data_IF_434373403043
#
_entry.id   IF_434373403043
#
_cell.length_a   1.000
_cell.length_b   1.000
_cell.length_c   1.000
_cell.angle_alpha   90.00
_cell.angle_beta   90.00
_cell.angle_gamma   90.00
#
_symmetry.space_group_name_H-M   'P 1'
#
loop_
_entity.id
_entity.type
_entity.pdbx_description
1 polymer ?
#
# COMPACT_ATOMS: atom_id res chain seq x y z
N UNK A 1 -12.04 9.24 -18.16
CA UNK A 1 -10.42 8.67 -18.01
C UNK A 1 -10.73 7.75 -16.48
N UNK A 2 -10.31 6.63 -16.98
CA UNK A 2 -10.28 5.46 -15.25
C UNK A 2 -8.88 5.41 -15.01
N UNK A 3 -8.70 5.57 -13.38
CA UNK A 3 -7.65 5.49 -12.85
C UNK A 3 -8.02 3.89 -11.86
N UNK A 4 -6.91 3.75 -11.31
CA UNK A 4 -6.43 2.60 -10.11
C UNK A 4 -5.41 2.68 -9.83
N UNK A 5 -4.78 2.33 -8.94
CA UNK A 5 -3.94 2.78 -7.46
C UNK A 5 -2.90 0.76 -7.53
N UNK A 6 -2.52 1.13 -7.62
CA UNK A 6 -1.30 -0.19 -6.99
C UNK A 6 -1.09 -0.21 -5.24
N UNK A 7 -1.32 -0.64 -4.57
CA UNK A 7 -0.63 -0.55 -3.08
C UNK A 7 -0.35 -1.52 -2.44
N UNK A 8 1.00 -1.51 -2.08
CA UNK A 8 1.63 -2.54 -1.30
C UNK A 8 2.16 -2.46 -0.04
N UNK A 9 1.83 -3.74 0.71
CA UNK A 9 2.02 -3.43 2.42
C UNK A 9 2.97 -3.91 2.36
N UNK A 10 4.11 -3.95 3.95
CA UNK A 10 4.82 -4.92 4.56
C UNK A 10 6.49 -4.65 4.00
N UNK A 11 6.74 -3.52 3.19
CA UNK A 11 7.61 -2.93 3.23
C UNK A 11 7.88 -2.17 4.22
N UNK A 12 9.82 -2.11 3.84
CA UNK A 12 10.72 -2.54 3.56
C UNK A 12 11.39 -3.75 3.94
N UNK A 13 11.43 -4.42 2.71
CA UNK A 13 12.25 -5.87 2.96
C UNK A 13 13.67 -5.73 4.31
N UNK A 14 13.66 -6.92 5.22
CA UNK A 14 14.35 -7.16 6.08
C UNK A 14 15.25 -7.76 5.69
N UNK A 15 15.24 -8.17 4.90
CA UNK A 15 16.91 -9.03 4.22
C UNK A 15 17.06 -8.38 2.91
N UNK A 16 18.68 -9.15 2.33
CA UNK A 16 18.93 -9.24 1.34
C UNK A 16 17.38 -9.27 -0.20
N UNK A 17 17.03 -9.68 -0.49
CA UNK A 17 16.08 -10.22 -0.94
C UNK A 17 15.46 -9.10 -1.72
N UNK A 18 14.98 -8.00 -1.66
CA UNK A 18 14.93 -6.88 -2.27
C UNK A 18 13.45 -6.45 -3.00
N UNK A 19 12.53 -7.34 -2.24
CA UNK A 19 11.19 -7.59 -3.18
C UNK A 19 10.76 -5.86 -3.75
N UNK A 20 10.52 -5.37 -2.44
CA UNK A 20 10.21 -4.00 -2.64
C UNK A 20 11.03 -3.25 -3.85
N UNK A 21 12.27 -3.35 -3.98
CA UNK A 21 13.53 -3.04 -4.52
C UNK A 21 13.08 -3.70 -6.27
N UNK A 22 12.73 -4.83 -6.46
CA UNK A 22 12.51 -5.15 -8.36
C UNK A 22 11.01 -4.67 -8.20
N UNK A 23 10.05 -4.20 -7.45
CA UNK A 23 8.62 -4.06 -7.49
C UNK A 23 9.02 -2.29 -7.96
N UNK A 24 10.05 -1.87 -7.95
CA UNK A 24 10.29 -0.29 -8.25
C UNK A 24 10.79 -0.54 -9.58
N UNK A 25 11.48 -1.80 -9.84
CA UNK A 25 12.06 -1.86 -11.34
C UNK A 25 10.88 -1.75 -12.57
N UNK A 26 9.83 -2.57 -11.64
CA UNK A 26 8.69 -2.75 -12.41
C UNK A 26 7.66 -1.57 -13.17
N UNK A 27 7.37 -1.11 -11.60
CA UNK A 27 6.79 0.36 -11.89
C UNK A 27 7.59 1.37 -13.05
N UNK A 28 8.69 1.40 -12.75
CA UNK A 28 10.13 2.12 -13.25
C UNK A 28 9.37 2.06 -14.92
N UNK A 29 10.05 0.58 -14.78
CA UNK A 29 9.81 0.19 -16.38
C UNK A 29 8.44 0.37 -17.22
N UNK A 30 7.29 0.29 -16.32
CA UNK A 30 6.20 0.65 -17.21
C UNK A 30 5.70 1.96 -16.82
N UNK A 31 6.83 2.63 -16.07
CA UNK A 31 6.11 4.68 -16.14
C UNK A 31 5.12 5.00 -15.60
N UNK A 32 4.44 4.04 -14.40
CA UNK A 32 3.65 4.39 -13.66
C UNK A 32 4.10 4.39 -12.26
N UNK A 33 3.15 4.65 -11.14
CA UNK A 33 3.27 5.11 -9.77
C UNK A 33 2.68 4.24 -8.84
N UNK A 34 2.97 3.98 -7.62
CA UNK A 34 2.01 3.01 -6.66
C UNK A 34 2.16 4.03 -5.09
N UNK A 35 1.54 3.21 -3.92
CA UNK A 35 1.56 3.63 -2.71
C UNK A 35 2.07 2.57 -2.19
N UNK A 36 3.02 2.49 -0.69
CA UNK A 36 3.17 1.86 0.04
C UNK A 36 3.06 2.12 1.20
N UNK A 37 2.59 1.16 2.22
CA UNK A 37 2.09 1.18 3.20
C UNK A 37 3.17 0.32 3.90
N UNK A 38 3.81 1.19 4.66
CA UNK A 38 5.31 0.32 5.41
C UNK A 38 5.10 0.38 6.78
N UNK A 39 5.20 -0.87 7.52
CA UNK A 39 5.94 -1.28 8.74
C UNK A 39 7.22 -0.65 8.86
N UNK A 40 7.03 0.17 10.35
CA UNK A 40 8.55 1.23 10.42
C UNK A 40 8.86 0.53 11.01
N UNK A 41 8.95 -0.82 11.97
CA UNK A 41 10.22 -0.81 12.65
C UNK A 41 10.93 -2.07 11.90
N UNK A 42 10.59 -2.25 10.47
CA UNK A 42 11.45 -3.01 9.41
C UNK A 42 12.18 -1.79 8.90
N UNK A 43 12.34 -0.35 9.34
CA UNK A 43 13.33 0.71 8.40
C UNK A 43 14.38 0.39 9.19
N UNK A 44 14.97 0.42 8.59
CA UNK A 44 16.86 0.45 8.59
C UNK A 44 17.95 1.39 8.19
N UNK A 45 18.96 1.39 8.37
CA UNK A 45 19.38 2.08 7.37
C UNK A 45 20.27 1.49 5.94
N UNK A 46 20.10 0.11 6.21
CA UNK A 46 20.27 -0.62 4.69
C UNK A 46 19.20 -0.49 3.70
N UNK A 47 18.20 -0.48 4.07
CA UNK A 47 16.90 -0.48 3.28
C UNK A 47 16.36 1.02 3.28
N UNK A 48 16.74 1.96 3.83
CA UNK A 48 16.42 3.59 3.64
C UNK A 48 16.63 3.97 2.25
N UNK A 49 17.29 3.45 1.78
CA UNK A 49 17.32 3.86 0.07
C UNK A 49 16.29 3.47 -0.64
N UNK A 50 15.69 2.55 -0.57
CA UNK A 50 14.93 1.45 -1.45
C UNK A 50 13.26 2.64 -1.30
N UNK A 51 13.16 3.06 -0.20
CA UNK A 51 12.31 3.96 0.62
C UNK A 51 12.20 5.56 -0.30
N UNK A 52 13.42 5.97 -0.15
CA UNK A 52 13.89 7.20 -0.59
C UNK A 52 13.94 6.93 -2.41
N UNK A 53 13.93 6.08 -3.03
CA UNK A 53 13.91 5.60 -3.99
C UNK A 53 12.10 5.77 -4.95
N UNK A 54 11.35 4.84 -3.93
CA UNK A 54 10.06 4.99 -4.52
C UNK A 54 9.19 6.26 -4.04
N UNK A 55 9.74 7.35 -3.36
CA UNK A 55 8.98 8.62 -2.60
C UNK A 55 9.68 9.26 -4.26
N UNK A 56 11.10 9.50 -4.66
CA UNK A 56 11.75 10.49 -5.67
C UNK A 56 11.07 9.63 -6.91
N UNK A 57 10.10 8.70 -7.44
CA UNK A 57 9.59 7.76 -8.29
C UNK A 57 8.68 8.71 -8.26
N UNK A 58 7.86 9.07 -6.79
CA UNK A 58 6.29 9.72 -7.14
C UNK A 58 5.35 8.71 -6.74
N UNK A 59 5.92 7.80 -6.13
CA UNK A 59 5.08 7.03 -5.02
C UNK A 59 5.17 7.95 -3.90
N UNK A 60 3.76 7.21 -3.11
CA UNK A 60 3.16 7.79 -2.14
C UNK A 60 3.66 6.55 -0.83
N UNK A 61 4.47 7.42 0.36
CA UNK A 61 4.74 6.16 1.64
C UNK A 61 3.81 6.38 2.61
N UNK A 62 2.27 5.47 3.24
CA UNK A 62 1.76 5.71 3.92
C UNK A 62 1.99 4.49 5.04
N UNK A 63 0.94 5.02 6.15
CA UNK A 63 1.32 4.04 7.19
C UNK A 63 0.53 2.91 7.40
N UNK A 64 1.01 2.10 8.10
CA UNK A 64 0.79 0.56 8.04
C UNK A 64 1.17 -0.13 9.80
N UNK A 65 1.43 0.95 10.57
CA UNK A 65 1.97 1.07 12.06
C UNK A 65 3.14 0.46 11.85
N UNK A 66 3.66 0.70 13.41
CA UNK A 66 5.04 0.48 13.56
C UNK A 66 5.40 -1.18 13.89
N UNK A 67 4.75 -1.96 14.35
CA UNK A 67 5.24 -3.24 14.30
C UNK A 67 3.77 -4.21 13.67
N UNK A 68 2.99 -4.08 13.31
CA UNK A 68 2.07 -4.73 12.48
C UNK A 68 1.42 -5.42 13.62
N UNK A 69 0.82 -5.15 14.73
CA UNK A 69 -0.12 -5.91 15.61
C UNK A 69 -1.71 -5.70 14.82
N UNK A 70 -2.54 -6.87 15.27
CA UNK A 70 -4.03 -6.62 15.22
C UNK A 70 -4.31 -5.57 16.11
N UNK A 71 -4.49 -4.09 15.72
CA UNK A 71 -4.94 -2.97 16.17
C UNK A 71 -6.03 -2.94 17.09
N UNK A 72 -7.03 -3.56 16.87
CA UNK A 72 -8.29 -4.17 17.62
C UNK A 72 -7.91 -4.59 18.98
N UNK A 73 -6.87 -4.82 19.23
CA UNK A 73 -6.49 -5.51 20.95
C UNK A 73 -5.82 -5.08 21.29
N UNK A 74 -5.75 -3.64 20.59
CA UNK A 74 -4.85 -2.34 22.06
C UNK A 74 -5.78 -1.53 22.39
N UNK A 75 -4.84 -1.05 23.44
CA UNK A 75 -5.44 0.27 24.59
C UNK A 75 -5.65 1.53 23.50
N UNK A 76 -6.09 2.44 24.02
CA UNK A 76 -5.85 3.85 23.17
C UNK A 76 -4.52 4.17 22.76
N UNK A 77 -4.09 4.02 24.15
CA UNK A 77 -2.38 4.52 23.85
C UNK A 77 -1.67 3.90 22.96
N UNK A 78 -1.75 2.87 23.10
CA UNK A 78 -0.84 1.60 22.27
C UNK A 78 -1.11 2.20 21.19
N UNK A 79 -2.42 2.18 20.17
CA UNK A 79 -3.21 2.31 19.06
C UNK A 79 -2.15 3.60 18.85
N UNK A 80 -2.35 4.73 19.27
CA UNK A 80 -1.65 6.05 18.78
C UNK A 80 -0.24 5.94 19.19
N UNK A 81 0.48 5.27 19.75
CA UNK A 81 2.12 4.73 19.62
C UNK A 81 2.63 3.82 18.57
N UNK A 82 2.00 2.90 17.90
CA UNK A 82 1.77 2.40 16.92
C UNK A 82 1.72 3.07 15.50
N UNK A 83 0.70 4.04 15.33
CA UNK A 83 0.29 4.90 14.62
C UNK A 83 1.64 6.46 14.63
N UNK A 84 2.34 6.87 15.73
CA UNK A 84 2.60 8.22 15.55
C UNK A 84 4.15 7.62 15.06
N UNK A 85 4.61 6.66 15.88
CA UNK A 85 5.51 6.28 15.21
C UNK A 85 6.16 5.73 14.13
N UNK A 86 4.97 5.17 13.58
CA UNK A 86 4.90 4.54 11.70
C UNK A 86 5.06 6.10 11.16
N UNK A 87 4.22 6.71 11.64
CA UNK A 87 4.62 8.55 10.79
C UNK A 87 5.66 8.94 11.00
N UNK A 88 6.12 9.45 12.34
CA UNK A 88 7.26 9.84 12.98
C UNK A 88 8.77 9.36 11.60
N UNK A 89 8.52 7.94 11.53
CA UNK A 89 9.86 7.13 11.22
C UNK A 89 9.57 7.67 9.18
N UNK A 90 8.65 7.73 8.64
CA UNK A 90 7.75 7.65 7.49
C UNK A 90 8.46 9.44 7.09
N UNK A 91 7.96 10.32 7.76
CA UNK A 91 8.56 11.94 7.79
C UNK A 91 9.77 11.98 7.81
N UNK A 92 10.79 11.42 8.62
CA UNK A 92 12.16 11.37 8.79
C UNK A 92 12.83 10.69 7.63
N UNK A 93 12.11 10.38 6.69
CA UNK A 93 13.17 9.90 5.51
C UNK A 93 12.59 10.39 4.15
N UNK A 94 11.06 10.99 4.38
CA UNK A 94 10.45 11.72 3.23
C UNK A 94 9.95 13.13 3.28
N UNK A 95 10.61 13.46 4.43
CA UNK A 95 9.99 15.10 4.76
C UNK A 95 8.38 14.81 4.50
N UNK A 96 7.34 14.53 3.89
CA UNK A 96 6.02 14.25 4.05
C UNK A 96 4.88 13.23 5.13
N UNK A 97 4.67 13.73 5.90
CA UNK A 97 3.57 12.83 6.96
C UNK A 97 2.52 12.11 5.86
N UNK A 98 1.94 10.62 6.50
CA UNK A 98 1.41 9.63 4.93
C UNK A 98 -0.32 10.32 6.06
N UNK A 99 -1.05 10.23 4.56
CA UNK A 99 -2.75 10.89 4.76
C UNK A 99 -3.25 9.80 4.49
N UNK A 100 -2.95 8.53 4.44
CA UNK A 100 -4.03 7.07 4.55
C UNK A 100 -3.38 6.42 5.44
N UNK A 101 -4.00 5.32 6.14
CA UNK A 101 -3.85 4.42 6.61
C UNK A 101 -4.26 2.83 6.38
N UNK A 102 -3.30 2.22 6.36
CA UNK A 102 -4.13 0.84 6.38
C UNK A 102 -3.59 -0.20 7.70
N UNK A 103 -5.04 -0.66 8.27
CA UNK A 103 -4.75 -1.07 9.27
C UNK A 103 -4.42 -2.82 8.93
N UNK A 104 -3.71 -3.13 9.99
CA UNK A 104 -2.87 -4.87 9.61
C UNK A 104 -4.12 -5.50 9.97
N UNK A 105 -4.29 -6.87 8.74
CA UNK A 105 -5.34 -7.78 9.26
C UNK A 105 -6.58 -7.54 8.63
N UNK A 106 -6.69 -6.11 8.00
CA UNK A 106 -7.80 -5.14 7.79
C UNK A 106 -9.07 -5.25 8.93
N UNK A 107 -8.32 -4.94 10.25
CA UNK A 107 -9.02 -6.05 11.11
C UNK A 107 -9.19 -4.04 12.07
N UNK A 108 -10.58 -3.56 11.75
CA UNK A 108 -10.72 -2.20 12.33
C UNK A 108 -12.18 -2.08 13.65
N UNK A 109 -12.09 -1.56 14.16
CA UNK A 109 -13.14 -1.00 15.44
C UNK A 109 -13.24 0.35 15.66
N UNK A 110 -14.45 0.78 16.37
CA UNK A 110 -15.10 2.33 16.50
C UNK A 110 -13.87 3.11 17.20
N UNK A 111 -12.92 2.13 18.08
CA UNK A 111 -11.83 3.08 18.43
C UNK A 111 -10.57 3.31 17.51
N UNK A 112 -10.52 2.93 16.78
CA UNK A 112 -9.43 3.15 15.71
C UNK A 112 -9.72 4.44 15.44
N UNK A 113 -11.30 4.77 14.60
CA UNK A 113 -11.94 5.97 14.27
C UNK A 113 -12.23 6.96 14.82
N UNK A 114 -11.51 6.94 16.26
CA UNK A 114 -11.84 7.76 17.31
C UNK A 114 -10.28 8.56 17.55
N UNK A 115 -9.26 7.62 17.08
CA UNK A 115 -7.80 8.19 17.08
C UNK A 115 -7.35 8.51 15.62
N UNK A 116 -7.27 7.33 14.63
CA UNK A 116 -6.83 7.86 13.38
C UNK A 116 -7.58 8.72 12.55
N UNK A 117 -7.02 10.14 12.84
CA UNK A 117 -8.04 10.89 11.77
C UNK A 117 -8.44 10.90 10.01
N UNK A 118 -7.21 9.74 9.64
CA UNK A 118 -6.75 10.14 8.03
C UNK A 118 -7.92 8.54 7.33
N UNK A 119 -8.19 8.92 6.37
CA UNK A 119 -8.89 7.48 5.24
C UNK A 119 -8.05 6.24 5.67
N UNK A 120 -9.22 5.19 6.07
CA UNK A 120 -8.65 3.86 6.17
C UNK A 120 -8.82 3.12 4.20
N UNK A 121 -7.91 2.48 4.24
CA UNK A 121 -7.51 1.52 3.31
C UNK A 121 -7.90 0.26 3.23
N UNK A 122 -8.76 0.06 2.71
CA UNK A 122 -8.76 -1.65 2.59
C UNK A 122 -8.13 -2.77 1.50
N UNK A 123 -8.26 -1.83 0.05
CA UNK A 123 -7.78 -2.25 -1.06
C UNK A 123 -9.17 -3.36 -1.69
N UNK A 124 -8.65 -3.75 -3.19
CA UNK A 124 -9.08 -5.26 -3.30
C UNK A 124 -7.81 -6.35 -3.23
N UNK A 125 -8.30 -7.26 -2.53
CA UNK A 125 -6.80 -8.38 -2.27
C UNK A 125 -7.19 -9.32 -3.55
N UNK A 126 -5.44 -10.03 -3.88
CA UNK A 126 -5.54 -10.40 -4.97
C UNK A 126 -4.98 -12.19 -4.44
N UNK A 127 -5.43 -12.19 -3.22
CA UNK A 127 -4.60 -13.20 -2.18
C UNK A 127 -3.11 -13.45 -2.36
N UNK A 128 -2.55 -12.69 -2.44
CA UNK A 128 -0.79 -12.61 -2.91
C UNK A 128 -0.15 -12.88 -1.41
N UNK A 129 -0.99 -12.60 -0.17
CA UNK A 129 -0.45 -13.54 0.78
C UNK A 129 -0.46 -14.60 1.52
N UNK A 130 -1.12 -15.53 0.26
CA UNK A 130 -1.37 -16.93 0.22
C UNK A 130 0.19 -17.81 -0.35
N UNK A 131 0.65 -18.36 -0.48
CA UNK A 131 1.72 -19.03 -0.85
C UNK A 131 1.66 -19.69 -2.03
N UNK A 132 0.82 -20.80 -2.00
CA UNK A 132 0.63 -21.28 -2.45
C UNK A 132 -0.33 -21.01 -3.90
N UNK A 133 -0.84 -19.90 -4.12
CA UNK A 133 -1.14 -19.20 -4.99
C UNK A 133 -0.30 -18.73 -6.48
N UNK A 134 -0.55 -19.06 -7.52
CA UNK A 134 0.08 -18.95 -8.92
C UNK A 134 0.05 -17.25 -8.73
N UNK A 135 1.00 -17.08 -9.46
CA UNK A 135 1.01 -15.65 -10.19
C UNK A 135 -0.36 -15.83 -11.75
N UNK A 136 -0.99 -16.77 -12.25
CA UNK A 136 -2.15 -17.17 -13.13
C UNK A 136 -3.25 -16.57 -11.60
N UNK A 137 -3.03 -17.18 -11.13
CA UNK A 137 -4.52 -17.13 -9.97
C UNK A 137 -4.66 -15.96 -9.61
N UNK A 138 -3.65 -15.12 -9.02
CA UNK A 138 -3.77 -13.71 -8.64
C UNK A 138 -3.80 -13.06 -9.75
N UNK A 139 -3.41 -13.30 -11.26
CA UNK A 139 -4.14 -11.95 -11.57
C UNK A 139 -5.13 -12.27 -12.40
N UNK A 140 -5.50 -13.63 -12.29
CA UNK A 140 -7.00 -13.63 -12.82
C UNK A 140 -7.91 -12.63 -11.74
N UNK A 141 -7.47 -13.21 -10.46
CA UNK A 141 -8.29 -12.33 -9.22
C UNK A 141 -7.98 -10.99 -9.47
N UNK A 142 -7.06 -10.21 -9.92
CA UNK A 142 -7.26 -8.82 -10.05
C UNK A 142 -8.00 -8.30 -11.39
N UNK A 143 -8.19 -9.22 -12.43
CA UNK A 143 -9.00 -8.78 -13.60
C UNK A 143 -9.99 -8.77 -13.28
N UNK A 144 -10.75 -10.23 -12.63
CA UNK A 144 -11.78 -10.03 -12.54
C UNK A 144 -12.81 -9.15 -11.35
N UNK A 145 -12.15 -7.95 -11.31
CA UNK A 145 -12.47 -7.07 -10.54
C UNK A 145 -12.24 -5.52 -10.73
N UNK A 146 -11.66 -5.57 -11.95
CA UNK A 146 -11.47 -4.56 -12.67
C UNK A 146 -12.49 -3.04 -13.12
N UNK A 147 -12.45 -2.38 -11.96
CA UNK A 147 -12.95 -1.08 -12.16
C UNK A 147 -12.36 0.37 -11.96
N UNK A 148 -13.02 1.25 -12.48
CA UNK A 148 -12.63 2.80 -11.99
C UNK A 148 -12.36 3.30 -10.73
N UNK A 149 -11.91 3.79 -10.10
CA UNK A 149 -11.49 3.89 -8.70
C UNK A 149 -10.98 2.86 -7.87
N UNK A 150 -10.58 1.93 -8.23
CA UNK A 150 -10.11 0.69 -7.56
C UNK A 150 -8.57 0.88 -7.23
N UNK A 151 -8.72 0.29 -5.80
CA UNK A 151 -7.27 0.06 -4.88
C UNK A 151 -6.86 -0.88 -4.87
N UNK A 152 -5.75 -1.74 -5.33
CA UNK A 152 -5.08 -2.84 -5.57
C UNK A 152 -4.21 -3.27 -4.47
N UNK A 153 -4.80 -4.32 -3.41
CA UNK A 153 -4.07 -4.79 -1.91
C UNK A 153 -2.90 -5.75 -2.63
N UNK A 154 -1.76 -5.36 -2.20
CA UNK A 154 -0.87 -6.53 -2.69
C UNK A 154 0.03 -6.31 -1.58
N UNK A 155 1.25 -7.06 -1.67
CA UNK A 155 2.55 -7.20 -0.82
C UNK A 155 3.89 -7.56 -1.36
N UNK A 156 5.04 -6.44 -0.46
CA UNK A 156 6.02 -7.11 -1.26
C UNK A 156 7.22 -7.53 -0.04
N UNK A 157 6.42 -8.31 0.63
CA UNK A 157 7.30 -9.04 1.68
C UNK A 157 8.13 -9.89 1.09
N UNK A 158 9.58 -10.05 2.06
CA UNK A 158 10.21 -11.09 1.12
C UNK A 158 10.03 -12.47 0.41
N UNK A 159 10.60 -12.81 -0.84
CA UNK A 159 10.36 -13.97 -1.34
C UNK A 159 8.78 -13.56 -1.98
N UNK A 160 7.83 -12.75 -2.15
CA UNK A 160 6.76 -12.47 -3.21
C UNK A 160 6.76 -12.79 -4.86
N UNK A 161 7.88 -13.79 -5.09
CA UNK A 161 7.88 -13.51 -6.68
C UNK A 161 6.84 -12.94 -7.47
N UNK A 162 5.42 -14.02 -7.43
CA UNK A 162 4.32 -14.23 -7.79
C UNK A 162 3.62 -12.76 -7.81
N UNK A 163 3.79 -11.95 -6.96
CA UNK A 163 3.40 -10.70 -7.00
C UNK A 163 3.67 -9.91 -8.09
N UNK A 164 5.45 -9.87 -8.25
CA UNK A 164 5.63 -9.43 -9.07
C UNK A 164 5.93 -9.82 -10.28
N UNK A 165 5.36 -11.00 -10.69
CA UNK A 165 4.73 -11.16 -12.03
C UNK A 165 3.59 -11.41 -12.02
N UNK A 166 2.85 -11.05 -11.61
CA UNK A 166 1.35 -10.04 -11.60
C UNK A 166 1.13 -8.80 -12.20
N UNK A 167 2.04 -8.27 -11.28
CA UNK A 167 1.91 -6.78 -11.51
C UNK A 167 2.51 -6.09 -13.15
N UNK A 168 3.93 -6.90 -13.77
CA UNK A 168 4.45 -6.94 -14.42
C UNK A 168 3.19 -6.93 -15.88
N UNK A 169 2.77 -8.34 -15.78
CA UNK A 169 1.75 -8.08 -16.65
C UNK A 169 0.33 -7.63 -16.59
N UNK A 170 -0.05 -7.32 -15.09
CA UNK A 170 -1.24 -6.61 -15.39
C UNK A 170 -1.32 -5.22 -15.75
N UNK A 171 -0.28 -4.11 -15.61
CA UNK A 171 -0.20 -3.23 -16.15
C UNK A 171 -0.37 -2.56 -17.68
N UNK A 172 0.52 -3.79 -18.36
CA UNK A 172 0.08 -2.89 -19.52
C UNK A 172 -1.08 -3.65 -20.25
N UNK A 173 -2.21 -4.38 -19.40
CA UNK A 173 -3.26 -4.85 -19.79
C UNK A 173 -4.37 -3.76 -19.86
N UNK A 174 -3.81 -3.12 -18.04
CA UNK A 174 -5.13 -2.40 -17.54
C UNK A 174 -4.83 -1.15 -18.63
N UNK A 175 -3.41 -0.25 -18.99
CA UNK A 175 -3.19 0.26 -19.61
C UNK A 175 -4.47 0.49 -20.38
N UNK A 176 -4.34 -0.53 -21.76
CA UNK A 176 -4.93 -0.66 -22.68
C UNK A 176 -6.41 -0.60 -22.79
N UNK A 177 -6.83 -0.74 -21.44
CA UNK A 177 -8.32 -0.78 -20.89
C UNK A 177 -8.59 0.64 -21.11
N UNK A 178 -7.60 1.62 -21.24
CA UNK A 178 -7.77 2.83 -20.65
C UNK A 178 -7.49 3.27 -19.01
N UNK A 179 -6.97 2.70 -18.63
CA UNK A 179 -6.38 3.03 -16.88
C UNK A 179 -5.15 3.52 -16.90
N UNK A 180 -5.23 5.09 -16.42
CA UNK A 180 -4.40 5.35 -15.41
C UNK A 180 -4.07 5.31 -14.13
N UNK A 181 -2.46 4.74 -14.27
CA UNK A 181 -2.25 4.72 -12.58
C UNK A 181 -1.81 5.89 -11.70
N UNK A 182 -2.50 6.00 -10.78
CA UNK A 182 -1.94 7.32 -9.68
C UNK A 182 -1.67 6.08 -8.36
N UNK A 183 -1.41 7.60 -7.21
CA UNK A 183 -0.99 7.13 -6.54
C UNK A 183 -2.47 7.04 -5.27
N UNK A 184 -2.70 6.16 -4.39
CA UNK A 184 -3.79 6.29 -3.72
C UNK A 184 -4.10 7.59 -3.21
N UNK A 185 -3.42 8.55 -1.92
CA UNK A 185 -3.91 9.67 -2.30
C UNK A 185 -4.48 10.47 -3.26
N UNK A 186 -3.82 9.70 -4.82
CA UNK A 186 -3.87 11.67 -5.95
C UNK A 186 -5.52 10.49 -6.07
N UNK A 187 -5.26 9.24 -5.91
CA UNK A 187 -7.02 8.94 -6.48
C UNK A 187 -8.05 9.35 -5.67
N UNK A 188 -8.04 9.54 -4.71
CA UNK A 188 -9.14 10.49 -3.40
C UNK A 188 -9.21 12.16 -4.10
N UNK A 189 -8.50 11.87 -4.37
CA UNK A 189 -8.28 13.68 -4.88
C UNK A 189 -9.09 13.84 -6.57
N UNK A 190 -8.54 12.92 -7.22
CA UNK A 190 -9.63 12.99 -8.64
C UNK A 190 -10.56 12.57 -8.81
N UNK A 191 -10.90 11.66 -7.44
CA UNK A 191 -12.58 11.50 -6.96
C UNK A 191 -13.45 12.52 -6.50
N UNK A 192 -12.95 13.65 -5.69
CA UNK A 192 -13.22 14.54 -4.78
C UNK A 192 -13.81 14.14 -3.45
N UNK A 193 -12.88 13.13 -3.05
CA UNK A 193 -13.18 12.42 -1.68
C UNK A 193 -12.01 12.69 -0.68
N UNK A 194 -12.72 13.75 0.50
CA UNK A 194 -12.11 14.65 1.06
C UNK A 194 -11.02 13.52 2.01
N UNK A 195 -9.90 14.08 2.20
CA UNK A 195 -8.83 12.91 2.83
C UNK A 195 -8.90 12.95 4.48
N UNK A 196 -10.10 12.60 5.38
CA UNK A 196 -10.34 12.51 6.36
C UNK A 196 -10.79 11.30 6.81
N UNK A 197 -11.06 10.69 7.77
CA UNK A 197 -11.58 9.74 7.89
C UNK A 197 -12.98 9.70 8.35
N UNK A 198 -13.96 8.96 7.78
CA UNK A 198 -15.05 8.84 7.76
C UNK A 198 -15.86 7.76 8.21
N UNK A 199 -15.33 7.23 8.64
CA UNK A 199 -15.44 5.34 9.22
C UNK A 199 -15.61 4.43 8.36
N UNK A 200 -15.23 4.55 7.26
CA UNK A 200 -15.05 3.40 5.87
C UNK A 200 -13.92 2.97 5.74
N UNK A 201 -14.62 2.01 5.53
CA UNK A 201 -12.78 1.33 4.48
C UNK A 201 -13.14 1.03 3.09
N UNK A 202 -11.74 1.71 2.48
CA UNK A 202 -11.82 2.39 1.22
C UNK A 202 -11.28 1.30 0.19
N UNK A 203 -12.20 0.77 -0.47
CA UNK A 203 -11.30 -0.22 -1.57
C UNK A 203 -11.69 0.20 -2.81
N UNK A 204 -12.69 0.68 -3.29
CA UNK A 204 -12.96 1.78 -4.39
C UNK A 204 -13.64 3.13 -3.91
N UNK A 205 -12.91 3.88 -4.57
CA UNK A 205 -13.06 5.32 -4.44
C UNK A 205 -13.86 5.95 -5.65
#
# INVERSE_FOLDING_TARGET
MKYCSLTFDDGPNFSGDNTMSKMLDILEKHGVVASFFLIANKISAENTAVIERAFKMGCDIENHTWSHPDMTKLSREEMIEEYDKCDEAIIKITGKKPVLFRPPYICVNDLMHEVIHVPFVCGHGCEDWVPERTADERYKLMMDNVQDGIMYLLHVDDGNEATLELVDRAIPVLKEQGFEFVTAPRLFELKGVPMKDNGQNWTVV
#
